data_IF_946668111885
#
_entry.id   IF_946668111885
#
_cell.length_a   1.000
_cell.length_b   1.000
_cell.length_c   1.000
_cell.angle_alpha   90.00
_cell.angle_beta   90.00
_cell.angle_gamma   90.00
#
_symmetry.space_group_name_H-M   'P 1'
#
loop_
_entity.id
_entity.type
_entity.pdbx_description
1 polymer ?
#
# COMPACT_ATOMS: atom_id res chain seq x y z
N UNK A 1 -18.20 22.07 -2.17
CA UNK A 1 -19.11 21.78 -0.77
C UNK A 1 -18.44 20.38 -0.76
N UNK A 2 -18.25 20.03 0.63
CA UNK A 2 -17.56 19.00 0.68
C UNK A 2 -17.82 17.45 0.08
N UNK A 3 -17.20 16.83 -0.58
CA UNK A 3 -17.28 15.50 -0.87
C UNK A 3 -16.53 15.11 0.18
N UNK A 4 -17.51 14.68 1.75
CA UNK A 4 -17.36 13.72 2.41
C UNK A 4 -17.56 12.53 1.98
N UNK A 5 -16.28 12.15 1.30
CA UNK A 5 -16.40 10.73 0.48
C UNK A 5 -16.40 9.80 1.87
N UNK A 6 -17.46 8.91 2.56
CA UNK A 6 -17.33 8.31 3.07
C UNK A 6 -16.48 7.17 2.72
N UNK A 7 -15.78 6.76 3.92
CA UNK A 7 -14.64 5.84 3.93
C UNK A 7 -15.65 4.52 3.27
N UNK A 8 -15.11 3.67 1.96
CA UNK A 8 -14.98 2.78 1.71
C UNK A 8 -14.68 1.61 2.31
N UNK A 9 -15.40 1.08 3.08
CA UNK A 9 -15.00 -0.88 3.67
C UNK A 9 -14.92 -1.56 2.11
N UNK A 10 -15.19 -1.42 1.11
CA UNK A 10 -15.24 -2.15 0.32
C UNK A 10 -13.91 -2.12 -1.05
N UNK A 11 -13.30 -0.78 -0.92
CA UNK A 11 -12.21 -0.45 -1.91
C UNK A 11 -10.89 0.18 -0.91
N UNK A 12 -9.37 -0.14 -1.39
CA UNK A 12 -8.67 0.39 -0.66
C UNK A 12 -8.37 2.21 -0.53
N UNK A 13 -7.20 2.31 -0.03
CA UNK A 13 -6.59 3.46 0.10
C UNK A 13 -6.92 4.40 -1.21
N UNK A 14 -6.81 5.50 -1.47
CA UNK A 14 -6.91 6.19 -2.27
C UNK A 14 -5.19 6.79 -3.11
N UNK A 15 -4.69 7.03 -3.90
CA UNK A 15 -3.33 7.64 -4.23
C UNK A 15 -1.98 7.87 -3.61
N UNK A 16 -3.03 8.25 -2.75
CA UNK A 16 -2.18 9.08 -1.39
C UNK A 16 -2.16 8.13 -0.02
N UNK A 17 -2.47 7.03 -0.25
CA UNK A 17 -2.74 6.37 1.07
C UNK A 17 -3.70 6.58 1.52
N UNK A 18 -4.90 7.61 1.91
CA UNK A 18 -5.74 7.75 2.42
C UNK A 18 -7.14 7.00 2.34
N UNK A 19 -7.46 6.96 3.46
CA UNK A 19 -8.80 6.10 3.87
C UNK A 19 -9.55 7.54 3.67
N UNK A 20 -10.65 7.93 3.14
CA UNK A 20 -11.14 9.21 3.39
C UNK A 20 -10.46 10.59 4.38
N UNK A 21 -10.69 10.90 5.14
CA UNK A 21 -9.71 11.95 6.00
C UNK A 21 -8.65 10.88 6.94
N UNK A 22 -8.74 9.84 7.06
CA UNK A 22 -7.24 9.38 7.67
C UNK A 22 -6.51 8.85 6.64
N UNK A 23 -4.80 8.50 7.38
CA UNK A 23 -3.99 7.62 6.31
C UNK A 23 -3.07 8.92 5.77
N UNK A 24 -2.39 8.46 4.68
CA UNK A 24 -1.83 9.03 3.82
C UNK A 24 0.05 9.60 4.47
N UNK A 25 1.23 9.75 3.61
CA UNK A 25 2.36 9.85 3.90
C UNK A 25 2.46 11.21 5.00
N UNK A 26 3.37 10.78 6.09
CA UNK A 26 3.95 11.98 7.08
C UNK A 26 5.24 11.90 7.97
N UNK A 27 5.96 11.75 6.46
CA UNK A 27 7.51 11.46 7.00
C UNK A 27 7.99 12.20 6.34
N UNK A 28 9.35 12.24 6.67
CA UNK A 28 10.48 13.31 6.20
C UNK A 28 10.81 12.98 4.55
N UNK A 29 10.89 14.31 4.14
CA UNK A 29 11.42 14.34 3.07
C UNK A 29 12.11 13.22 2.01
N UNK A 30 13.17 13.50 3.22
CA UNK A 30 14.30 12.55 2.89
C UNK A 30 13.99 10.80 2.68
N UNK A 31 13.05 10.65 3.49
CA UNK A 31 12.58 8.89 3.49
C UNK A 31 11.24 8.97 2.12
N UNK A 32 10.88 9.78 1.31
CA UNK A 32 10.23 9.96 0.33
C UNK A 32 10.38 9.28 -0.64
N UNK A 33 11.78 8.88 -1.13
CA UNK A 33 12.07 8.10 -2.65
C UNK A 33 11.82 6.92 -2.44
N UNK A 34 12.37 6.56 -0.69
CA UNK A 34 12.55 4.96 -0.32
C UNK A 34 10.99 4.37 0.02
N UNK A 35 10.19 5.22 0.60
CA UNK A 35 8.73 4.79 0.79
C UNK A 35 7.95 4.48 -0.90
N UNK A 36 8.56 5.76 -1.52
CA UNK A 36 8.04 5.13 -2.88
C UNK A 36 8.67 3.87 -4.11
N UNK A 37 10.04 4.14 -3.72
CA UNK A 37 10.71 2.59 -4.23
C UNK A 37 10.14 1.29 -3.45
N UNK A 38 9.60 1.51 -2.08
CA UNK A 38 8.76 0.35 -1.47
C UNK A 38 7.62 0.35 -2.06
N UNK A 39 6.97 0.98 -2.25
CA UNK A 39 5.16 0.36 -3.05
C UNK A 39 5.14 0.26 -4.57
N UNK A 40 6.69 0.60 -5.11
CA UNK A 40 6.92 -0.08 -6.71
C UNK A 40 7.23 -1.64 -6.31
N UNK A 41 7.92 -2.08 -5.51
CA UNK A 41 8.71 -3.36 -5.38
C UNK A 41 7.15 -3.99 -4.65
N UNK A 42 6.57 -3.59 -4.02
CA UNK A 42 5.08 -4.39 -3.04
C UNK A 42 4.42 -4.31 -4.15
N UNK A 43 4.44 -3.46 -5.23
CA UNK A 43 3.15 -3.83 -6.25
C UNK A 43 3.87 -4.68 -7.42
N UNK A 44 4.49 -4.79 -7.57
CA UNK A 44 5.73 -6.09 -8.37
C UNK A 44 5.39 -7.56 -7.63
N UNK A 45 5.58 -7.40 -6.24
CA UNK A 45 5.99 -8.64 -5.62
C UNK A 45 4.23 -9.03 -5.17
N UNK A 46 2.82 -8.63 -5.48
CA UNK A 46 1.70 -8.90 -5.38
C UNK A 46 1.20 -9.58 -6.61
N UNK A 47 2.01 -9.45 -7.48
CA UNK A 47 1.34 -10.11 -8.68
C UNK A 47 2.55 -11.33 -9.28
N UNK A 48 3.81 -10.95 -8.19
CA UNK A 48 4.88 -12.09 -8.58
C UNK A 48 4.86 -13.27 -8.08
N UNK A 49 4.81 -14.62 -8.83
CA UNK A 49 3.83 -15.61 -8.35
C UNK A 49 5.85 -16.35 -7.77
N UNK A 50 6.42 -15.96 -8.12
CA UNK A 50 8.19 -16.68 -7.14
C UNK A 50 7.79 -15.94 -5.84
N UNK A 51 7.23 -14.78 -5.71
CA UNK A 51 7.27 -14.35 -4.30
C UNK A 51 6.34 -15.09 -3.65
N UNK A 52 4.63 -15.44 -4.01
CA UNK A 52 3.74 -16.33 -3.35
C UNK A 52 4.52 -17.62 -3.06
N UNK A 53 5.16 -18.22 -3.60
CA UNK A 53 5.31 -19.66 -4.10
C UNK A 53 6.58 -19.51 -2.51
N UNK A 54 7.55 -19.11 -2.02
CA UNK A 54 8.25 -18.58 -1.26
C UNK A 54 7.17 -17.99 0.23
N UNK A 55 6.51 -17.49 -0.22
CA UNK A 55 5.83 -17.31 1.26
C UNK A 55 5.12 -18.32 1.62
N UNK A 56 4.01 -19.04 0.58
CA UNK A 56 3.50 -20.57 0.76
C UNK A 56 4.24 -21.44 1.38
N UNK A 57 5.38 -21.56 0.88
CA UNK A 57 6.25 -22.49 1.68
C UNK A 57 7.24 -22.45 3.28
N UNK A 58 7.18 -20.66 3.53
CA UNK A 58 7.64 -20.14 4.38
C UNK A 58 6.46 -20.25 5.67
N UNK A 59 5.09 -19.93 5.19
CA UNK A 59 3.86 -19.85 5.99
C UNK A 59 3.18 -21.73 6.49
N UNK A 60 4.01 -22.48 5.80
CA UNK A 60 3.08 -23.67 6.32
C UNK A 60 4.37 -24.55 6.98
N UNK A 61 5.21 -24.21 7.38
CA UNK A 61 7.00 -24.15 8.26
C UNK A 61 6.74 -23.72 9.69
#
# INVERSE_FOLDING_TARGET
>A
MANDLFNSFMTGPDENGRFGDFGGRFVSETLMPLILELEEQYEHAKTDQSFWDEMNFLWTH
#
